data_IF_118376537266
#
_entry.id   IF_118376537266
#
_cell.length_a   1.000
_cell.length_b   1.000
_cell.length_c   1.000
_cell.angle_alpha   90.00
_cell.angle_beta   90.00
_cell.angle_gamma   90.00
#
_symmetry.space_group_name_H-M   'P 1'
#
loop_
_entity.id
_entity.type
_entity.pdbx_description
1 polymer ?
#
# COMPACT_ATOMS: atom_id res chain seq x y z
N UNK A 1 -2.23 12.75 29.77
CA UNK A 1 -2.50 11.34 28.67
C UNK A 1 -3.90 12.24 27.81
N UNK A 2 -3.85 12.98 26.77
CA UNK A 2 -5.17 12.67 25.90
C UNK A 2 -4.81 11.84 24.64
N UNK A 3 -5.73 11.25 24.34
CA UNK A 3 -6.53 10.48 23.21
C UNK A 3 -6.13 11.28 22.04
N UNK A 4 -5.75 11.22 20.89
CA UNK A 4 -5.63 11.54 19.27
C UNK A 4 -6.57 10.86 18.73
N UNK A 5 -7.84 10.69 19.08
CA UNK A 5 -9.10 9.99 18.26
C UNK A 5 -9.50 11.15 17.06
N UNK A 6 -9.30 10.85 15.76
CA UNK A 6 -10.27 11.53 14.71
C UNK A 6 -10.35 12.80 14.43
N UNK A 7 -9.34 13.61 14.27
CA UNK A 7 -9.49 15.16 13.75
C UNK A 7 -9.02 15.20 12.88
N UNK A 8 -9.43 15.28 11.61
CA UNK A 8 -9.30 16.02 9.82
C UNK A 8 -9.75 15.16 8.84
N UNK A 9 -10.75 14.78 8.62
CA UNK A 9 -11.39 14.11 7.24
C UNK A 9 -12.57 14.78 6.91
N UNK A 10 -12.45 16.41 6.73
CA UNK A 10 -13.54 17.27 6.18
C UNK A 10 -12.67 18.14 5.17
N UNK A 11 -12.90 17.33 3.87
CA UNK A 11 -12.85 18.51 2.97
C UNK A 11 -13.89 17.67 1.36
N UNK A 12 -14.39 18.61 1.18
CA UNK A 12 -15.35 18.69 -0.30
C UNK A 12 -14.71 18.11 -1.29
N UNK A 13 -13.20 17.91 -1.25
CA UNK A 13 -12.48 17.37 -1.98
C UNK A 13 -12.34 15.69 -2.00
N UNK A 14 -12.18 15.00 -0.84
CA UNK A 14 -12.32 13.92 -0.32
C UNK A 14 -13.67 13.62 -0.61
N UNK A 15 -14.74 13.62 -0.52
CA UNK A 15 -16.12 13.21 -0.60
C UNK A 15 -16.51 12.92 -2.03
N UNK A 16 -16.37 14.01 -3.12
CA UNK A 16 -15.95 13.85 -4.07
C UNK A 16 -14.75 13.06 -4.95
N UNK A 17 -13.77 12.69 -4.58
CA UNK A 17 -13.25 11.49 -5.02
C UNK A 17 -13.85 10.05 -4.47
N UNK A 18 -13.62 10.12 -3.08
CA UNK A 18 -14.61 8.86 -2.55
C UNK A 18 -15.85 8.45 -3.50
N UNK A 19 -16.64 9.08 -4.18
CA UNK A 19 -17.84 8.86 -5.08
C UNK A 19 -16.99 8.79 -5.92
N UNK A 20 -16.29 9.58 -6.71
CA UNK A 20 -15.74 9.38 -7.95
C UNK A 20 -14.82 7.83 -8.29
N UNK A 21 -14.38 7.85 -7.03
CA UNK A 21 -13.30 6.26 -7.20
C UNK A 21 -14.01 4.87 -6.61
N UNK A 22 -14.36 5.41 -5.84
CA UNK A 22 -15.32 4.17 -4.51
C UNK A 22 -14.25 3.25 -4.06
N UNK A 23 -13.54 3.60 -3.35
CA UNK A 23 -12.11 3.07 -2.77
C UNK A 23 -12.82 2.58 -2.05
N UNK A 24 -12.04 0.88 -1.52
CA UNK A 24 -12.51 -0.16 -0.45
C UNK A 24 -11.69 0.12 0.26
N UNK A 25 -11.59 0.50 1.65
CA UNK A 25 -11.05 1.10 2.80
C UNK A 25 -10.48 -0.23 3.54
N UNK A 26 -9.77 -0.21 3.23
CA UNK A 26 -8.59 -1.81 4.17
C UNK A 26 -9.09 -1.12 5.60
N UNK A 27 -9.41 -2.48 6.39
CA UNK A 27 -9.72 -2.60 7.48
C UNK A 27 -8.76 -2.53 8.14
N UNK A 28 -7.55 -2.63 8.34
CA UNK A 28 -6.10 -2.61 8.91
C UNK A 28 -5.33 -1.23 8.73
N UNK A 29 -4.43 -1.44 9.95
CA UNK A 29 -3.49 -0.10 10.06
C UNK A 29 -2.10 -0.50 10.24
N UNK A 30 -1.68 -2.16 9.44
CA UNK A 30 -0.48 -2.69 9.45
C UNK A 30 0.04 -2.41 8.01
N UNK A 31 1.31 -1.79 8.03
CA UNK A 31 2.51 -1.50 7.05
C UNK A 31 2.35 -2.55 5.81
N UNK A 32 2.18 -3.69 5.82
CA UNK A 32 2.48 -4.61 4.79
C UNK A 32 1.77 -4.73 3.50
N UNK A 33 0.98 -3.57 3.58
CA UNK A 33 -0.10 -3.42 2.83
C UNK A 33 0.28 -1.84 1.47
N UNK A 34 0.69 -1.68 2.48
CA UNK A 34 0.74 0.37 2.35
C UNK A 34 2.41 0.30 2.04
N UNK A 35 3.11 -0.78 2.12
CA UNK A 35 4.87 -1.18 1.65
C UNK A 35 5.15 0.03 0.80
N UNK A 36 4.54 0.25 -0.73
CA UNK A 36 4.94 0.88 -1.57
C UNK A 36 5.08 2.36 -1.23
N UNK A 37 3.77 2.74 -0.95
CA UNK A 37 3.74 3.87 0.05
C UNK A 37 4.97 4.63 1.18
N UNK A 38 5.10 3.32 2.12
CA UNK A 38 6.06 3.46 2.89
C UNK A 38 7.15 3.79 2.43
N UNK A 39 8.45 2.94 1.34
CA UNK A 39 8.75 3.02 0.78
C UNK A 39 9.29 4.61 -0.02
N UNK A 40 7.95 4.89 -0.64
CA UNK A 40 7.76 6.09 -1.34
C UNK A 40 8.70 7.31 -0.35
N UNK A 41 7.65 6.95 0.88
CA UNK A 41 7.96 8.07 2.41
C UNK A 41 9.40 8.01 2.42
N UNK A 42 10.00 6.94 2.37
CA UNK A 42 11.32 6.80 3.29
C UNK A 42 12.25 7.35 1.88
N UNK A 43 12.21 6.94 0.53
CA UNK A 43 12.58 7.68 -0.20
C UNK A 43 12.51 9.40 -0.63
N UNK A 44 11.80 9.70 -0.13
CA UNK A 44 11.13 11.43 -0.28
C UNK A 44 12.05 12.15 1.13
N UNK A 45 12.16 11.49 2.25
CA UNK A 45 12.77 12.27 3.26
C UNK A 45 13.88 11.89 3.27
N UNK A 46 14.94 10.39 2.47
CA UNK A 46 15.98 10.78 2.24
C UNK A 46 16.38 11.77 1.19
N UNK A 47 16.02 11.90 -0.08
CA UNK A 47 16.34 12.96 -0.58
C UNK A 47 16.21 14.55 -0.39
N UNK A 48 15.06 14.98 0.28
CA UNK A 48 14.71 16.06 0.64
C UNK A 48 15.94 16.34 2.05
N UNK A 49 16.66 15.61 2.81
CA UNK A 49 17.38 15.73 3.51
C UNK A 49 18.98 15.61 2.64
N UNK A 50 19.52 14.91 1.60
CA UNK A 50 20.48 15.03 0.81
C UNK A 50 20.09 16.34 0.20
N UNK A 51 19.13 17.14 -0.44
CA UNK A 51 18.84 18.25 -0.97
C UNK A 51 19.31 19.50 0.13
N UNK A 52 18.25 19.19 1.19
CA UNK A 52 18.74 20.09 2.63
C UNK A 52 20.45 19.91 2.81
N UNK A 53 21.02 19.14 2.44
CA UNK A 53 22.70 18.98 3.23
C UNK A 53 23.68 19.36 1.62
N UNK A 54 23.00 19.61 0.63
CA UNK A 54 23.79 19.70 -0.74
C UNK A 54 23.46 21.84 -0.38
N UNK A 55 22.10 22.20 0.58
CA UNK A 55 22.32 23.89 0.65
C UNK A 55 22.72 24.28 2.21
N UNK A 56 23.75 23.35 2.21
CA UNK A 56 24.44 23.98 3.74
C UNK A 56 23.28 23.82 4.39
N UNK A 57 22.17 23.23 4.99
CA UNK A 57 21.10 23.40 5.90
C UNK A 57 20.84 21.74 6.25
N UNK A 58 21.68 21.10 6.72
CA UNK A 58 21.10 19.48 7.21
C UNK A 58 20.63 19.07 8.37
N UNK A 59 19.96 20.52 8.99
CA UNK A 59 19.40 20.55 10.46
C UNK A 59 18.24 20.64 9.74
N UNK A 60 17.80 21.16 8.68
CA UNK A 60 16.26 22.19 8.12
C UNK A 60 16.04 22.22 7.04
N UNK A 61 14.62 21.25 7.08
CA UNK A 61 14.25 21.44 5.72
C UNK A 61 13.12 21.86 5.35
N UNK A 62 13.22 22.79 4.21
CA UNK A 62 12.13 23.43 3.56
C UNK A 62 11.00 22.96 2.37
N UNK A 63 10.21 23.40 2.27
CA UNK A 63 9.10 23.19 1.15
C UNK A 63 10.11 23.17 -0.22
N UNK A 64 10.59 23.87 0.05
CA UNK A 64 11.55 23.44 -1.57
C UNK A 64 11.99 22.67 -1.98
N UNK A 65 13.10 22.17 -0.61
CA UNK A 65 13.97 20.72 -1.04
C UNK A 65 12.78 19.33 -0.56
N UNK A 66 11.18 19.52 -0.10
CA UNK A 66 10.45 18.35 -0.39
C UNK A 66 9.74 18.52 -1.65
N UNK A 67 9.50 19.73 -1.81
CA UNK A 67 9.09 19.62 -3.73
C UNK A 67 10.31 19.60 -4.75
N UNK A 68 11.31 19.81 -4.37
CA UNK A 68 12.69 19.62 -5.49
C UNK A 68 12.26 17.44 -5.63
N UNK A 69 13.12 16.91 -4.19
CA UNK A 69 12.84 15.54 -3.69
C UNK A 69 11.47 14.64 -4.70
N UNK A 70 9.91 15.50 -3.88
CA UNK A 70 8.87 15.00 -5.24
C UNK A 70 8.97 14.84 -6.53
N UNK A 71 9.81 15.79 -7.01
CA UNK A 71 10.07 15.68 -8.65
C UNK A 71 10.90 15.24 -8.86
N UNK A 72 11.95 14.87 -8.26
CA UNK A 72 13.07 14.18 -8.34
C UNK A 72 12.74 12.61 -8.22
N UNK A 73 11.96 12.10 -6.52
CA UNK A 73 11.37 10.86 -6.95
C UNK A 73 10.49 10.22 -8.33
N UNK A 74 9.99 11.16 -8.65
CA UNK A 74 9.13 11.14 -10.01
C UNK A 74 9.44 11.02 -11.39
N UNK A 75 10.69 11.48 -11.57
CA UNK A 75 11.57 11.89 -12.82
C UNK A 75 12.53 11.49 -12.57
N UNK A 76 13.33 10.35 -11.96
CA UNK A 76 14.46 10.02 -11.67
C UNK A 76 14.94 8.88 -11.16
N UNK A 77 13.36 8.28 -10.62
CA UNK A 77 13.93 6.70 -9.86
C UNK A 77 12.98 5.98 -10.95
N UNK A 78 13.28 4.89 -11.41
CA UNK A 78 13.09 3.91 -12.29
C UNK A 78 12.54 2.34 -11.50
N UNK A 79 11.71 1.90 -12.99
CA UNK A 79 11.26 0.37 -12.69
C UNK A 79 12.94 -0.93 -12.11
N UNK A 80 12.58 -1.77 -11.99
CA UNK A 80 13.31 -3.04 -11.54
C UNK A 80 14.23 -2.84 -13.19
N UNK A 81 13.45 -2.88 -14.38
CA UNK A 81 14.10 -2.89 -15.23
C UNK A 81 14.79 -1.42 -15.87
N UNK A 82 15.02 -0.48 -15.22
CA UNK A 82 14.85 0.91 -15.49
C UNK A 82 14.74 1.99 -16.54
N UNK A 83 13.91 1.19 -17.06
CA UNK A 83 13.17 1.87 -18.67
C UNK A 83 11.83 2.81 -18.07
N UNK A 84 11.22 2.73 -17.17
CA UNK A 84 9.74 3.91 -16.77
C UNK A 84 10.44 4.86 -15.73
N UNK A 85 10.00 6.19 -15.46
CA UNK A 85 10.46 6.52 -14.34
C UNK A 85 8.02 6.65 -14.05
N UNK A 86 8.20 6.80 -12.82
CA UNK A 86 6.77 7.03 -12.49
C UNK A 86 6.23 7.55 -12.66
N UNK A 87 6.52 8.99 -13.17
CA UNK A 87 5.91 9.84 -14.09
C UNK A 87 5.03 9.26 -15.42
N UNK A 88 6.38 8.93 -15.86
CA UNK A 88 5.86 8.23 -17.39
C UNK A 88 4.60 7.03 -17.28
N UNK A 89 5.10 6.33 -15.84
CA UNK A 89 4.43 5.22 -16.16
C UNK A 89 2.67 5.64 -15.60
N UNK A 90 2.46 5.96 -14.84
CA UNK A 90 1.65 7.20 -14.55
C UNK A 90 0.88 7.32 -15.17
N UNK A 91 1.28 8.58 -16.57
CA UNK A 91 0.97 9.02 -17.47
C UNK A 91 -0.07 8.25 -18.15
N UNK A 92 0.48 7.16 -18.44
CA UNK A 92 0.76 6.36 -19.34
C UNK A 92 -0.29 4.80 -18.67
N UNK A 93 -0.34 5.18 -17.83
CA UNK A 93 -1.47 4.35 -16.98
C UNK A 93 -2.99 3.99 -17.99
N UNK A 94 -3.66 2.93 -17.81
CA UNK A 94 -4.92 2.57 -18.49
C UNK A 94 -5.76 3.08 -16.83
N UNK A 95 -6.87 3.63 -17.47
CA UNK A 95 -7.79 3.91 -15.81
C UNK A 95 -8.33 2.63 -15.40
N UNK A 96 -8.63 2.38 -14.36
CA UNK A 96 -9.40 1.56 -14.17
C UNK A 96 -11.14 1.67 -14.59
N UNK A 97 -11.30 0.68 -15.51
CA UNK A 97 -12.86 1.04 -15.64
C UNK A 97 -14.36 0.92 -14.64
N UNK A 98 -15.34 1.11 -14.86
CA UNK A 98 -16.44 0.68 -13.82
C UNK A 98 -16.60 -0.59 -13.79
N UNK A 99 -16.59 -1.03 -14.78
CA UNK A 99 -16.88 -3.12 -15.21
C UNK A 99 -15.38 -3.95 -14.51
N UNK A 100 -14.22 -3.52 -14.43
CA UNK A 100 -13.60 -3.57 -13.71
C UNK A 100 -13.23 -3.60 -12.11
N UNK A 101 -14.43 -2.32 -11.92
CA UNK A 101 -14.40 -1.55 -10.43
C UNK A 101 -15.17 -3.08 -9.63
N UNK A 102 -16.10 -3.18 -10.79
CA UNK A 102 -17.71 -4.10 -10.62
C UNK A 102 -17.52 -5.44 -10.04
N UNK A 103 -16.61 -6.14 -10.96
CA UNK A 103 -16.14 -7.15 -10.58
C UNK A 103 -14.79 -7.72 -9.66
N UNK A 104 -14.63 -6.32 -9.14
CA UNK A 104 -13.18 -6.55 -8.00
C UNK A 104 -14.28 -6.88 -7.08
N UNK A 105 -15.48 -5.83 -7.04
CA UNK A 105 -16.58 -5.51 -5.82
C UNK A 105 -17.10 -6.60 -5.73
N UNK A 106 -17.78 -7.32 -6.67
CA UNK A 106 -18.23 -9.01 -6.43
C UNK A 106 -17.09 -10.09 -5.65
N UNK A 107 -15.82 -9.92 -6.77
CA UNK A 107 -15.02 -10.65 -5.92
C UNK A 107 -15.16 -10.49 -4.41
N UNK A 108 -14.35 -9.28 -4.20
CA UNK A 108 -14.43 -9.36 -2.53
C UNK A 108 -15.84 -9.81 -1.85
N UNK A 109 -16.69 -9.14 -2.17
CA UNK A 109 -17.83 -10.13 -1.17
C UNK A 109 -18.04 -11.49 -1.33
N UNK A 110 -17.69 -12.07 -2.42
CA UNK A 110 -17.77 -13.41 -2.50
C UNK A 110 -16.20 -14.22 -1.72
N UNK A 111 -15.42 -13.32 -1.50
CA UNK A 111 -14.15 -13.64 -0.43
C UNK A 111 -14.52 -13.59 1.16
N UNK A 112 -15.50 -12.63 1.17
CA UNK A 112 -15.56 -12.16 2.56
C UNK A 112 -16.90 -13.47 3.04
N UNK A 113 -17.53 -13.45 2.12
CA UNK A 113 -18.72 -14.67 2.81
C UNK A 113 -18.17 -16.11 2.70
N UNK A 114 -17.35 -16.45 1.91
CA UNK A 114 -16.28 -17.77 2.02
C UNK A 114 -15.40 -17.76 3.12
N UNK A 115 -15.04 -16.79 3.66
CA UNK A 115 -14.04 -16.50 4.84
C UNK A 115 -14.73 -16.38 6.21
N UNK A 116 -16.26 -16.36 5.89
CA UNK A 116 -17.10 -16.54 7.21
C UNK A 116 -17.89 -18.05 7.87
N UNK A 117 -17.76 -18.53 6.76
CA UNK A 117 -18.27 -19.47 6.74
C UNK A 117 -16.75 -20.33 7.17
N UNK A 118 -16.09 -20.06 6.42
CA UNK A 118 -14.49 -21.18 7.03
C UNK A 118 -13.99 -20.72 8.47
N UNK A 119 -14.29 -19.65 8.70
CA UNK A 119 -13.45 -19.38 10.30
C UNK A 119 -14.92 -19.77 11.40
N UNK A 120 -16.67 -19.81 10.87
CA UNK A 120 -17.70 -20.25 11.44
C UNK A 120 -16.70 -21.97 11.71
N UNK A 121 -16.94 -23.01 10.74
CA UNK A 121 -16.59 -24.15 10.43
C UNK A 121 -15.47 -24.32 11.52
N UNK A 122 -14.43 -23.47 11.44
CA UNK A 122 -13.24 -23.57 12.02
C UNK A 122 -13.43 -23.40 13.07
N UNK A 123 -14.31 -22.78 14.01
CA UNK A 123 -14.54 -22.43 15.40
C UNK A 123 -15.35 -23.48 16.15
N UNK A 124 -16.19 -23.51 15.07
CA UNK A 124 -17.33 -25.46 15.52
C UNK A 124 -16.14 -26.38 15.89
N UNK A 125 -14.69 -26.61 15.38
CA UNK A 125 -14.21 -27.34 15.41
C UNK A 125 -13.10 -27.26 16.40
N UNK A 126 -13.36 -26.21 17.25
CA UNK A 126 -12.30 -25.61 18.43
C UNK A 126 -11.20 -25.12 17.93
N UNK A 127 -11.04 -24.51 16.63
CA UNK A 127 -9.85 -23.69 16.32
C UNK A 127 -10.20 -22.46 17.06
N UNK A 128 -9.16 -21.74 17.24
CA UNK A 128 -9.30 -20.14 17.86
C UNK A 128 -9.61 -19.05 16.46
N UNK A 129 -10.98 -18.58 16.98
CA UNK A 129 -11.36 -17.42 16.37
C UNK A 129 -10.17 -17.04 15.60
N UNK A 130 -10.20 -16.04 14.23
CA UNK A 130 -9.21 -15.49 13.06
C UNK A 130 -10.10 -14.25 13.42
N UNK A 131 -9.23 -12.83 14.12
CA UNK A 131 -9.37 -11.89 14.07
C UNK A 131 -10.49 -10.94 13.11
N UNK A 132 -11.38 -10.55 12.91
CA UNK A 132 -12.10 -9.96 11.88
C UNK A 132 -11.36 -9.08 10.55
N UNK A 133 -9.94 -8.44 10.93
CA UNK A 133 -9.43 -7.91 10.66
C UNK A 133 -8.45 -8.94 9.11
N UNK A 134 -8.14 -9.88 10.07
CA UNK A 134 -7.19 -10.71 9.39
C UNK A 134 -8.38 -11.58 8.40
N UNK A 135 -9.59 -12.19 8.54
CA UNK A 135 -9.95 -12.20 7.26
C UNK A 135 -10.62 -11.53 6.45
N UNK A 136 -10.92 -9.91 6.87
CA UNK A 136 -11.01 -9.15 5.96
C UNK A 136 -9.59 -8.63 4.67
N UNK A 137 -8.33 -8.61 5.07
CA UNK A 137 -7.12 -9.00 4.95
C UNK A 137 -7.07 -9.79 3.77
N UNK A 138 -7.37 -11.31 4.14
CA UNK A 138 -7.38 -12.24 3.39
C UNK A 138 -8.24 -12.33 2.31
N UNK A 139 -9.21 -11.54 2.58
CA UNK A 139 -10.65 -11.55 1.64
C UNK A 139 -10.24 -10.40 0.39
N UNK A 140 -9.44 -9.91 0.87
CA UNK A 140 -9.50 -8.42 -0.71
C UNK A 140 -7.63 -8.85 -0.98
N UNK A 141 -6.95 -9.89 -0.65
CA UNK A 141 -6.30 -10.27 -1.66
C UNK A 141 -6.07 -11.52 -1.97
N UNK A 142 -7.08 -11.82 -1.73
CA UNK A 142 -7.75 -13.50 -2.36
C UNK A 142 -9.03 -12.44 -4.01
N UNK A 143 -9.53 -11.89 -3.52
CA UNK A 143 -10.12 -10.76 -4.76
C UNK A 143 -9.13 -10.33 -5.82
N UNK A 144 -8.36 -9.53 -4.91
CA UNK A 144 -7.24 -9.41 -5.93
C UNK A 144 -6.36 -10.31 -6.81
N UNK A 145 -6.15 -11.46 -6.06
CA UNK A 145 -5.42 -12.04 -6.68
C UNK A 145 -5.75 -12.70 -7.96
N UNK A 146 -7.04 -12.93 -7.50
CA UNK A 146 -8.05 -13.87 -8.25
C UNK A 146 -8.53 -13.03 -9.21
N UNK A 147 -8.87 -11.95 -9.28
CA UNK A 147 -8.91 -10.97 -10.21
C UNK A 147 -8.14 -10.55 -11.18
N UNK A 148 -6.46 -11.05 -10.69
CA UNK A 148 -5.49 -10.31 -11.91
C UNK A 148 -5.00 -9.14 -11.74
N UNK A 149 -5.35 -8.46 -10.66
CA UNK A 149 -5.00 -6.90 -9.69
C UNK A 149 -3.62 -6.80 -9.70
N UNK A 150 -3.51 -7.61 -8.55
CA UNK A 150 -1.82 -8.04 -8.10
C UNK A 150 -1.61 -9.82 -8.72
N UNK A 151 -0.83 -9.65 -8.62
CA UNK A 151 0.32 -10.58 -8.56
C UNK A 151 1.23 -11.22 -7.73
N UNK A 152 0.79 -12.33 -6.58
CA UNK A 152 2.05 -11.94 -5.36
C UNK A 152 2.29 -12.98 -5.78
N UNK A 153 3.64 -12.60 -5.87
CA UNK A 153 5.05 -13.98 -5.73
C UNK A 153 6.04 -13.99 -4.50
N UNK A 154 5.74 -15.40 -3.89
CA UNK A 154 6.46 -15.88 -3.11
C UNK A 154 7.85 -16.16 -3.36
N UNK A 155 9.13 -15.26 -2.96
CA UNK A 155 10.27 -15.76 -3.22
C UNK A 155 11.26 -16.56 -1.72
N UNK A 156 11.16 -17.87 -1.30
CA UNK A 156 11.89 -18.13 -0.48
C UNK A 156 13.59 -17.12 0.03
N UNK A 157 13.39 -16.93 0.66
CA UNK A 157 15.03 -16.24 0.84
C UNK A 157 15.51 -17.35 1.46
N UNK A 158 16.58 -17.41 1.28
CA UNK A 158 17.66 -18.48 1.88
C UNK A 158 18.36 -17.11 2.35
N UNK A 159 18.22 -17.24 3.99
CA UNK A 159 19.11 -17.13 4.73
C UNK A 159 20.36 -17.42 4.97
N UNK A 160 21.56 -17.19 4.01
CA UNK A 160 22.78 -17.67 4.55
C UNK A 160 23.32 -17.26 5.49
N UNK A 161 23.51 -17.99 6.79
CA UNK A 161 24.08 -17.39 7.77
C UNK A 161 25.68 -17.75 7.75
N UNK A 162 26.68 -16.40 8.19
CA UNK A 162 27.81 -16.85 7.62
C UNK A 162 28.66 -18.00 8.88
N UNK A 163 29.37 -18.78 8.44
CA UNK A 163 30.02 -19.81 8.57
C UNK A 163 30.91 -18.97 10.04
N UNK A 164 30.65 -19.34 11.17
CA UNK A 164 31.29 -18.84 12.35
C UNK A 164 32.90 -20.02 11.86
N UNK A 165 33.93 -19.48 11.85
CA UNK A 165 35.19 -19.82 11.73
C UNK A 165 35.62 -20.66 12.76
N UNK A 166 36.08 -22.00 13.02
CA UNK A 166 36.84 -22.77 14.05
C UNK A 166 38.30 -21.84 13.58
#
# INVERSE_FOLDING_TARGET
>A
MKSISESSRKGRTTAALTCRYRPVALASVSASYNGACEAGNGTIKLLTHELACRHDRPAAWTLDDLEAARLLANRRITDRDQTRTPEARFADRMPITPAERMRLATAIAGERTRRAEDSEIASAHGVRKIRSDALEREAIAAALSGTGVITIRSRRVRLSYPKVGT
#
